data_IF_218905469043
#
_entry.id   IF_218905469043
#
_cell.length_a   1.000
_cell.length_b   1.000
_cell.length_c   1.000
_cell.angle_alpha   90.00
_cell.angle_beta   90.00
_cell.angle_gamma   90.00
#
_symmetry.space_group_name_H-M   'P 1'
#
loop_
_entity.id
_entity.type
_entity.pdbx_description
1 polymer ?
#
# COMPACT_ATOMS: atom_id res chain seq x y z
N UNK A 1 59.94 -11.22 -23.25
CA UNK A 1 60.52 -10.84 -24.34
C UNK A 1 60.17 -9.52 -24.94
N UNK A 2 60.32 -8.49 -24.56
CA UNK A 2 60.04 -7.21 -25.68
C UNK A 2 60.89 -7.02 -26.76
N UNK A 3 60.28 -6.81 -28.01
CA UNK A 3 60.75 -6.23 -29.02
C UNK A 3 60.63 -4.83 -29.04
N UNK A 4 61.89 -4.36 -28.47
CA UNK A 4 62.51 -3.03 -28.97
C UNK A 4 62.41 -2.91 -30.35
N UNK A 5 61.90 -1.97 -31.16
CA UNK A 5 62.15 -1.35 -32.36
C UNK A 5 62.83 0.35 -31.85
N UNK A 6 63.89 0.26 -32.53
CA UNK A 6 65.12 1.23 -32.65
C UNK A 6 63.99 2.13 -33.32
N UNK A 7 63.62 2.90 -32.43
CA UNK A 7 63.55 4.49 -33.12
C UNK A 7 64.28 5.33 -33.14
N UNK A 8 65.28 5.42 -34.06
CA UNK A 8 66.58 6.42 -33.36
C UNK A 8 67.22 6.68 -34.69
N UNK A 9 66.19 6.93 -35.91
CA UNK A 9 66.74 7.28 -37.17
C UNK A 9 65.53 8.39 -37.80
N UNK A 10 64.94 9.24 -37.01
CA UNK A 10 64.14 10.25 -37.73
C UNK A 10 64.52 11.58 -37.21
N UNK A 11 65.66 11.88 -36.53
CA UNK A 11 66.24 13.11 -35.79
C UNK A 11 67.07 13.86 -36.61
N UNK A 12 67.68 13.59 -38.10
CA UNK A 12 68.99 14.01 -38.41
C UNK A 12 68.45 14.75 -39.95
N UNK A 13 67.34 14.84 -40.35
CA UNK A 13 67.07 15.74 -41.69
C UNK A 13 66.06 16.98 -41.27
N UNK A 14 66.03 17.83 -40.37
CA UNK A 14 65.06 18.90 -39.69
C UNK A 14 65.93 19.90 -39.85
N UNK A 15 67.11 20.11 -40.25
CA UNK A 15 67.39 21.14 -40.91
C UNK A 15 66.98 21.61 -42.17
N UNK A 16 66.42 22.74 -42.38
CA UNK A 16 65.87 23.54 -43.48
C UNK A 16 64.99 22.61 -44.69
N UNK A 17 63.81 22.48 -44.71
CA UNK A 17 63.08 22.24 -45.76
C UNK A 17 63.08 24.04 -46.53
N UNK A 18 63.97 24.25 -46.76
CA UNK A 18 64.47 25.30 -47.52
C UNK A 18 63.56 24.81 -48.91
N UNK A 19 63.20 25.95 -49.46
CA UNK A 19 62.62 25.74 -51.31
C UNK A 19 63.61 25.55 -51.77
N UNK A 20 63.91 24.13 -51.82
CA UNK A 20 65.19 24.04 -53.09
C UNK A 20 65.08 24.41 -54.55
N UNK A 21 63.63 25.10 -55.22
CA UNK A 21 63.50 25.55 -56.22
C UNK A 21 62.90 27.49 -55.87
N UNK A 22 63.27 27.96 -57.32
CA UNK A 22 62.66 29.15 -56.60
C UNK A 22 61.37 29.71 -56.86
N UNK A 23 61.54 30.60 -55.64
CA UNK A 23 60.09 31.68 -55.64
C UNK A 23 58.97 31.46 -57.11
N UNK A 24 57.80 31.52 -56.59
CA UNK A 24 57.35 31.71 -57.92
C UNK A 24 57.29 33.51 -58.24
N UNK A 25 57.77 34.30 -57.60
CA UNK A 25 58.29 35.50 -58.21
C UNK A 25 59.38 35.96 -58.88
N UNK A 26 60.78 34.76 -58.20
CA UNK A 26 61.56 34.48 -59.19
C UNK A 26 61.67 33.51 -60.86
N UNK A 27 60.46 32.75 -60.43
CA UNK A 27 60.05 31.61 -61.80
C UNK A 27 59.52 33.15 -62.91
N UNK A 28 58.71 33.95 -62.41
CA UNK A 28 57.51 35.40 -63.32
C UNK A 28 58.98 36.33 -63.54
N UNK A 29 59.98 36.71 -63.15
CA UNK A 29 61.07 37.60 -63.69
C UNK A 29 62.16 36.23 -64.61
N UNK A 30 61.95 35.46 -64.53
CA UNK A 30 62.65 34.56 -65.78
C UNK A 30 62.17 34.44 -67.09
N UNK A 31 60.96 34.00 -66.99
CA UNK A 31 60.09 33.84 -67.93
C UNK A 31 58.97 35.35 -68.43
N UNK A 32 59.73 36.22 -67.90
CA UNK A 32 59.54 37.53 -68.64
C UNK A 32 60.40 37.78 -70.30
N UNK A 33 58.74 38.85 -70.66
CA UNK A 33 59.16 39.30 -72.14
C UNK A 33 60.57 39.45 -72.44
N UNK A 34 61.21 38.67 -73.57
CA UNK A 34 62.63 39.08 -74.05
C UNK A 34 63.87 38.16 -73.01
N UNK A 35 63.17 37.34 -72.49
CA UNK A 35 64.09 36.45 -71.49
C UNK A 35 64.06 35.05 -72.11
N UNK A 36 64.99 34.03 -72.48
CA UNK A 36 64.79 32.75 -72.46
C UNK A 36 65.10 31.87 -71.32
N UNK A 37 63.91 31.08 -71.07
CA UNK A 37 63.76 30.48 -69.57
C UNK A 37 64.91 28.99 -69.59
N UNK A 38 65.55 28.71 -69.10
CA UNK A 38 66.06 27.19 -69.14
C UNK A 38 65.42 26.23 -68.83
N UNK A 39 66.10 25.24 -69.23
CA UNK A 39 65.21 24.10 -68.58
C UNK A 39 65.11 23.30 -67.04
N UNK A 40 65.83 24.00 -66.69
CA UNK A 40 65.62 24.09 -65.03
C UNK A 40 64.17 25.08 -64.27
N UNK A 41 64.34 26.02 -64.94
CA UNK A 41 63.03 27.03 -64.81
C UNK A 41 62.03 25.98 -65.21
N UNK A 42 61.77 25.27 -66.57
CA UNK A 42 60.58 24.73 -66.77
C UNK A 42 60.66 23.19 -65.87
N UNK A 43 61.56 23.15 -65.68
CA UNK A 43 60.92 21.91 -64.08
C UNK A 43 60.56 22.39 -63.40
N UNK A 44 61.24 23.31 -62.72
CA UNK A 44 60.78 24.14 -61.46
C UNK A 44 59.14 24.39 -61.48
N UNK A 45 59.09 24.75 -62.35
CA UNK A 45 57.80 25.69 -62.77
C UNK A 45 56.40 23.90 -63.18
N UNK A 46 56.77 23.36 -63.25
CA UNK A 46 56.12 22.13 -63.32
C UNK A 46 56.00 20.90 -62.50
N UNK A 47 56.93 21.38 -61.48
CA UNK A 47 57.25 20.89 -59.92
C UNK A 47 55.87 21.88 -59.42
N UNK A 48 56.20 23.00 -59.10
CA UNK A 48 55.34 23.58 -58.37
C UNK A 48 53.71 23.47 -58.83
N UNK A 49 53.39 23.39 -59.95
CA UNK A 49 52.14 22.94 -60.70
C UNK A 49 51.84 21.68 -60.02
N UNK A 50 52.75 20.35 -60.19
CA UNK A 50 52.27 19.30 -59.56
C UNK A 50 51.76 19.12 -58.41
N UNK A 51 52.90 19.63 -57.33
CA UNK A 51 52.64 19.96 -56.19
C UNK A 51 51.12 20.47 -55.69
N UNK A 52 50.39 21.98 -56.83
CA UNK A 52 49.43 22.16 -56.46
C UNK A 52 48.37 21.33 -56.23
N UNK A 53 48.82 20.48 -57.55
CA UNK A 53 47.73 19.20 -57.99
C UNK A 53 47.50 18.53 -57.05
N UNK A 54 48.69 17.81 -56.58
CA UNK A 54 48.40 16.77 -55.44
C UNK A 54 48.13 17.32 -54.11
N UNK A 55 48.10 19.18 -53.60
CA UNK A 55 47.70 19.29 -52.36
C UNK A 55 46.13 19.23 -52.42
N UNK A 56 45.25 19.12 -53.82
CA UNK A 56 43.88 19.44 -53.75
C UNK A 56 43.19 18.23 -54.23
N UNK A 57 44.53 16.93 -54.28
CA UNK A 57 44.07 15.95 -54.22
C UNK A 57 43.26 15.16 -56.04
N UNK A 58 43.91 16.31 -57.08
CA UNK A 58 43.92 15.57 -58.57
C UNK A 58 44.79 15.31 -59.07
N UNK A 59 44.66 14.13 -59.70
CA UNK A 59 45.35 13.22 -60.98
C UNK A 59 45.68 14.12 -62.12
N UNK A 60 46.98 13.60 -62.89
CA UNK A 60 47.10 14.31 -64.15
C UNK A 60 45.87 13.84 -65.08
N UNK A 61 44.98 14.91 -65.69
CA UNK A 61 44.40 14.54 -66.57
C UNK A 61 42.71 14.09 -66.41
N UNK A 62 42.27 14.62 -64.69
CA UNK A 62 41.11 14.60 -63.91
C UNK A 62 40.31 15.38 -63.91
N UNK A 63 39.06 15.10 -64.40
CA UNK A 63 37.81 16.02 -63.88
C UNK A 63 37.58 16.57 -62.24
N UNK A 64 37.22 17.39 -61.79
CA UNK A 64 36.60 17.10 -60.23
C UNK A 64 36.28 16.26 -59.57
N UNK A 65 37.29 15.62 -58.67
CA UNK A 65 37.11 14.22 -58.22
C UNK A 65 35.74 14.68 -56.86
N UNK A 66 34.82 14.14 -57.10
CA UNK A 66 33.85 14.06 -56.16
C UNK A 66 34.12 13.63 -54.80
N UNK A 67 34.97 12.23 -54.47
CA UNK A 67 35.51 12.00 -53.46
C UNK A 67 36.30 12.83 -52.93
N UNK A 68 36.98 13.97 -52.98
CA UNK A 68 38.07 14.58 -52.66
C UNK A 68 37.64 14.89 -51.10
N UNK A 69 38.02 14.81 -50.10
CA UNK A 69 38.01 15.56 -48.98
C UNK A 69 38.47 17.00 -48.84
N UNK A 70 39.10 17.20 -49.63
CA UNK A 70 39.59 18.63 -49.51
C UNK A 70 38.97 19.53 -50.95
N UNK A 71 39.46 20.46 -51.04
CA UNK A 71 38.52 21.87 -52.01
C UNK A 71 40.08 23.04 -52.25
N UNK A 72 39.87 23.73 -52.92
CA UNK A 72 40.12 25.11 -53.14
C UNK A 72 38.96 25.83 -52.43
N UNK A 73 39.27 26.84 -51.88
CA UNK A 73 38.35 27.80 -50.99
C UNK A 73 38.53 29.15 -52.43
N UNK A 74 37.42 29.80 -52.65
CA UNK A 74 37.42 31.18 -53.53
C UNK A 74 38.67 31.88 -53.63
N UNK A 75 39.34 31.53 -52.43
CA UNK A 75 40.55 32.34 -52.53
C UNK A 75 42.03 32.03 -52.75
N UNK A 76 41.87 30.39 -53.28
CA UNK A 76 42.82 29.56 -53.66
C UNK A 76 43.48 29.28 -52.33
N UNK A 77 42.65 29.50 -51.28
CA UNK A 77 43.47 28.39 -50.17
C UNK A 77 43.01 26.62 -49.73
N UNK A 78 43.59 25.82 -49.53
CA UNK A 78 43.24 24.32 -49.53
C UNK A 78 42.34 24.90 -48.12
N UNK A 79 41.27 24.13 -48.17
CA UNK A 79 39.97 24.01 -47.48
C UNK A 79 39.29 22.64 -47.34
N UNK A 80 38.87 22.05 -46.23
CA UNK A 80 38.25 21.03 -45.98
C UNK A 80 36.79 21.01 -46.85
N UNK A 81 36.34 19.81 -47.76
CA UNK A 81 35.17 19.81 -47.91
C UNK A 81 34.23 19.63 -47.35
N UNK A 82 33.24 20.36 -47.09
CA UNK A 82 32.30 20.07 -46.07
C UNK A 82 30.70 20.14 -46.81
N UNK A 83 30.01 19.12 -46.14
CA UNK A 83 28.55 18.92 -46.49
C UNK A 83 27.86 20.10 -45.92
N UNK A 84 27.41 21.00 -46.08
CA UNK A 84 26.71 22.28 -45.67
C UNK A 84 25.46 21.57 -44.74
N UNK A 85 24.64 20.34 -44.93
CA UNK A 85 23.44 19.63 -44.60
C UNK A 85 24.14 18.64 -43.65
N UNK A 86 25.73 18.30 -43.53
CA UNK A 86 26.17 16.92 -43.06
C UNK A 86 26.01 17.34 -41.51
N UNK A 87 27.30 16.45 -40.83
CA UNK A 87 27.29 17.18 -39.40
C UNK A 87 28.59 17.41 -39.01
N UNK A 88 29.48 18.08 -39.79
CA UNK A 88 30.79 18.41 -39.56
C UNK A 88 30.31 20.40 -40.10
N UNK A 89 31.54 21.23 -39.58
CA UNK A 89 31.01 22.34 -39.86
C UNK A 89 32.70 22.75 -39.95
N UNK A 90 33.53 23.70 -40.69
CA UNK A 90 34.79 24.26 -40.99
C UNK A 90 34.39 25.72 -41.17
N UNK A 91 34.89 26.43 -39.66
CA UNK A 91 34.84 27.76 -39.21
C UNK A 91 36.27 28.47 -39.42
N UNK A 92 36.32 29.73 -39.04
CA UNK A 92 37.87 30.14 -38.31
C UNK A 92 38.30 29.96 -37.33
N UNK A 93 37.84 29.18 -36.66
CA UNK A 93 38.16 27.94 -35.07
C UNK A 93 38.80 26.42 -35.90
N UNK A 94 38.42 26.48 -37.19
CA UNK A 94 38.77 24.85 -37.67
C UNK A 94 37.47 23.73 -38.03
N UNK A 95 37.93 23.09 -37.86
CA UNK A 95 36.77 21.76 -37.97
C UNK A 95 36.50 21.21 -36.93
N UNK A 96 35.05 21.21 -36.95
CA UNK A 96 34.41 20.78 -35.48
C UNK A 96 33.11 19.95 -35.46
N UNK A 97 32.52 19.40 -35.28
CA UNK A 97 30.75 18.58 -35.07
C UNK A 97 30.16 19.31 -34.94
N UNK A 98 28.90 19.75 -35.92
CA UNK A 98 27.82 20.36 -35.34
C UNK A 98 26.98 19.65 -34.71
N UNK A 99 26.10 20.27 -33.54
CA UNK A 99 25.19 19.86 -32.54
C UNK A 99 24.23 20.06 -32.52
N UNK A 100 23.32 19.65 -33.06
CA UNK A 100 21.87 20.09 -33.00
C UNK A 100 20.77 20.16 -32.00
N UNK A 101 21.09 19.23 -30.72
CA UNK A 101 20.84 19.34 -29.75
C UNK A 101 21.36 19.23 -28.73
N UNK A 102 21.07 19.87 -27.27
CA UNK A 102 21.74 19.14 -25.64
C UNK A 102 21.68 17.71 -25.80
N UNK A 103 21.55 16.83 -26.41
CA UNK A 103 22.00 15.44 -26.04
C UNK A 103 23.58 15.29 -26.06
N UNK A 104 24.44 15.86 -26.98
CA UNK A 104 25.84 15.54 -27.19
C UNK A 104 26.25 16.83 -26.85
N UNK A 105 27.64 16.78 -25.93
CA UNK A 105 28.37 18.30 -25.46
C UNK A 105 29.64 17.69 -26.34
N UNK A 106 30.80 19.24 -26.44
CA UNK A 106 31.89 19.23 -27.20
C UNK A 106 32.45 20.57 -26.33
N UNK A 107 33.81 19.79 -25.52
CA UNK A 107 34.37 20.94 -25.49
C UNK A 107 35.76 20.78 -25.64
N UNK A 108 36.90 21.18 -24.65
CA UNK A 108 38.33 20.86 -24.63
C UNK A 108 38.41 19.55 -24.67
N UNK A 109 37.79 18.91 -24.13
CA UNK A 109 38.12 17.13 -23.76
C UNK A 109 37.35 16.22 -25.38
N UNK A 110 36.57 16.98 -25.88
CA UNK A 110 36.00 16.17 -27.20
C UNK A 110 34.44 16.05 -26.90
N UNK A 111 34.08 15.27 -28.12
CA UNK A 111 32.74 14.99 -27.94
C UNK A 111 32.00 13.89 -26.86
N UNK A 112 31.31 14.43 -26.15
CA UNK A 112 30.36 13.24 -25.04
C UNK A 112 29.39 13.46 -25.38
N UNK A 113 28.89 12.31 -24.65
CA UNK A 113 26.93 12.76 -23.90
C UNK A 113 26.76 13.44 -23.41
N UNK A 114 25.79 14.10 -23.06
CA UNK A 114 25.31 15.32 -22.63
C UNK A 114 23.91 14.91 -21.39
N UNK A 115 24.09 13.76 -20.51
CA UNK A 115 23.71 13.10 -19.41
C UNK A 115 22.72 14.16 -19.06
N UNK A 116 21.28 14.18 -18.55
CA UNK A 116 20.35 14.34 -18.25
C UNK A 116 19.82 13.64 -16.89
N UNK A 117 18.78 14.34 -16.23
CA UNK A 117 18.19 13.75 -14.61
C UNK A 117 17.70 12.11 -15.07
N UNK A 118 18.14 11.62 -14.36
CA UNK A 118 17.96 9.98 -14.47
C UNK A 118 19.18 9.28 -15.00
N UNK A 119 20.26 9.91 -15.96
CA UNK A 119 21.15 9.11 -16.36
C UNK A 119 22.59 10.03 -15.64
N UNK A 120 23.94 9.28 -15.90
CA UNK A 120 25.07 9.42 -15.22
C UNK A 120 25.95 8.63 -15.98
N UNK A 121 27.67 9.77 -16.49
CA UNK A 121 28.48 9.27 -17.11
C UNK A 121 29.47 8.06 -15.80
N UNK A 122 29.46 7.01 -15.83
CA UNK A 122 30.74 6.41 -14.99
C UNK A 122 31.43 5.56 -15.31
N UNK A 123 32.88 5.79 -15.06
CA UNK A 123 33.61 5.32 -15.99
C UNK A 123 33.76 5.48 -17.49
N UNK A 124 33.37 6.33 -17.98
CA UNK A 124 33.10 6.60 -19.48
C UNK A 124 31.81 5.93 -20.04
N UNK A 125 31.49 5.16 -19.62
CA UNK A 125 30.18 4.81 -19.36
C UNK A 125 28.52 5.47 -19.29
N UNK A 126 27.87 5.51 -20.12
CA UNK A 126 25.95 5.57 -20.03
C UNK A 126 25.47 4.70 -18.86
N UNK A 127 25.32 5.44 -17.55
CA UNK A 127 24.33 3.96 -16.67
C UNK A 127 22.94 5.04 -16.26
N UNK A 128 21.84 4.19 -16.17
CA UNK A 128 20.84 4.68 -15.51
C UNK A 128 21.47 5.10 -14.11
N UNK A 129 21.14 6.16 -13.27
CA UNK A 129 21.04 6.65 -12.17
C UNK A 129 20.54 6.34 -11.00
N UNK A 130 20.68 4.99 -10.06
CA UNK A 130 20.00 4.32 -9.78
C UNK A 130 20.01 4.62 -7.83
N UNK A 131 18.94 5.59 -8.11
CA UNK A 131 18.48 6.03 -6.73
C UNK A 131 17.16 4.95 -5.90
N UNK A 132 16.80 5.45 -4.72
CA UNK A 132 15.29 4.76 -4.27
C UNK A 132 14.81 4.23 -4.91
N UNK A 133 14.50 2.69 -4.74
CA UNK A 133 13.51 1.53 -5.41
C UNK A 133 13.66 1.44 -7.07
N UNK A 134 14.65 1.83 -7.00
CA UNK A 134 15.54 1.13 -8.96
C UNK A 134 16.89 0.42 -8.49
N UNK A 135 16.39 -0.73 -8.79
CA UNK A 135 18.10 -1.78 -9.04
C UNK A 135 18.32 -1.97 -10.35
N UNK A 136 19.73 -1.58 -11.12
CA UNK A 136 20.56 -2.14 -12.32
C UNK A 136 20.81 -3.44 -12.33
N UNK A 137 20.37 -4.60 -13.50
CA UNK A 137 20.69 -5.82 -13.02
C UNK A 137 20.80 -6.08 -14.29
N UNK A 138 21.33 -7.46 -15.15
CA UNK A 138 22.11 -7.66 -16.08
C UNK A 138 20.95 -7.83 -17.07
N UNK A 139 19.78 -7.76 -17.06
CA UNK A 139 18.45 -7.77 -17.87
C UNK A 139 18.11 -6.31 -18.18
N UNK A 140 18.62 -5.17 -17.27
CA UNK A 140 18.40 -4.20 -17.97
C UNK A 140 17.67 -3.11 -16.05
N UNK A 141 16.71 -2.71 -15.64
CA UNK A 141 16.42 -1.66 -14.73
C UNK A 141 14.94 -2.51 -14.68
N UNK A 142 15.38 -2.79 -13.00
CA UNK A 142 13.87 -3.63 -11.99
C UNK A 142 13.39 -2.44 -10.50
N UNK A 143 12.73 -2.77 -10.38
CA UNK A 143 12.33 -2.35 -8.91
C UNK A 143 12.75 -2.88 -7.57
N UNK A 144 13.53 -2.28 -6.96
CA UNK A 144 14.20 -2.41 -6.03
C UNK A 144 13.42 -2.82 -4.49
N UNK A 145 12.36 -3.15 -4.43
CA UNK A 145 11.22 -3.63 -3.65
C UNK A 145 11.85 -4.04 -2.34
N UNK A 146 10.88 -3.40 -1.05
CA UNK A 146 11.05 -3.79 -0.07
C UNK A 146 10.05 -5.32 0.75
N UNK A 147 9.92 -5.58 2.19
CA UNK A 147 9.48 -6.46 1.91
C UNK A 147 7.51 -5.94 1.98
N UNK A 148 6.79 -6.94 1.83
CA UNK A 148 5.51 -7.11 1.25
C UNK A 148 5.51 -6.65 -0.08
N UNK A 149 6.32 -6.41 -0.88
CA UNK A 149 6.32 -6.63 -2.81
C UNK A 149 7.06 -7.53 -3.07
N UNK A 150 6.33 -8.34 -4.10
CA UNK A 150 7.05 -9.26 -4.88
C UNK A 150 7.79 -8.61 -6.35
N UNK A 151 8.61 -8.88 -7.00
CA UNK A 151 9.15 -8.27 -8.27
C UNK A 151 9.23 -9.62 -8.50
N UNK A 152 9.07 -10.00 -9.54
CA UNK A 152 9.08 -11.51 -11.01
C UNK A 152 8.51 -10.89 -12.33
N UNK A 153 8.91 -12.03 -12.89
CA UNK A 153 8.91 -12.00 -14.55
C UNK A 153 7.40 -11.59 -14.84
N UNK A 154 6.04 -11.54 -14.42
CA UNK A 154 5.24 -10.85 -14.29
C UNK A 154 4.71 -9.73 -14.01
N UNK A 155 5.71 -8.92 -13.55
CA UNK A 155 5.49 -7.35 -13.36
C UNK A 155 5.75 -7.54 -11.10
N UNK A 156 5.26 -6.31 -10.65
CA UNK A 156 5.74 -6.28 -9.82
C UNK A 156 4.15 -6.38 -8.79
N UNK A 157 4.22 -7.23 -7.72
CA UNK A 157 3.15 -7.52 -6.77
C UNK A 157 2.95 -7.52 -5.41
N UNK A 158 1.91 -7.49 -5.12
CA UNK A 158 1.97 -7.70 -3.00
C UNK A 158 2.41 -9.16 -2.71
N UNK A 159 3.82 -9.40 -2.29
CA UNK A 159 3.71 -10.56 -1.45
C UNK A 159 3.49 -11.24 -0.40
N UNK A 160 1.82 -12.33 -0.95
CA UNK A 160 1.70 -12.98 -0.66
C UNK A 160 1.62 -14.06 0.47
N UNK A 161 2.04 -14.22 1.70
CA UNK A 161 2.49 -15.58 2.44
C UNK A 161 1.51 -16.38 3.08
N UNK A 162 1.61 -17.41 2.68
CA UNK A 162 0.57 -18.90 3.57
C UNK A 162 0.46 -18.06 5.02
N UNK A 163 -0.67 -17.85 5.72
CA UNK A 163 -1.02 -18.32 7.50
C UNK A 163 0.09 -19.21 7.80
N UNK A 164 0.93 -18.66 8.81
CA UNK A 164 1.52 -19.48 9.69
C UNK A 164 1.04 -20.08 10.60
N UNK A 165 -0.34 -19.08 11.45
CA UNK A 165 -1.23 -19.90 12.41
C UNK A 165 -2.70 -19.54 11.30
N UNK A 166 -3.69 -19.97 12.67
CA UNK A 166 -5.18 -19.64 12.53
C UNK A 166 -5.78 -18.97 13.35
N UNK A 167 -4.43 -17.97 13.99
CA UNK A 167 -5.15 -16.72 14.60
C UNK A 167 -5.32 -15.50 13.62
N UNK A 168 -5.31 -16.04 12.87
CA UNK A 168 -5.31 -14.30 11.35
C UNK A 168 -5.90 -14.77 10.50
N UNK A 169 -7.31 -13.95 10.08
CA UNK A 169 -7.42 -14.05 9.05
C UNK A 169 -6.17 -13.56 7.15
N UNK A 170 -5.77 -14.72 6.45
CA UNK A 170 -5.03 -13.83 5.40
C UNK A 170 -5.74 -12.71 4.61
N UNK A 171 -5.10 -11.44 4.29
CA UNK A 171 -5.52 -10.78 3.49
C UNK A 171 -5.17 -11.71 1.88
N UNK A 172 -5.87 -12.09 0.89
CA UNK A 172 -6.06 -12.24 0.06
C UNK A 172 -5.88 -12.39 -0.95
N UNK A 173 -5.10 -11.96 -3.20
CA UNK A 173 -5.74 -11.58 -3.79
C UNK A 173 -6.31 -12.55 -4.79
N UNK A 174 -7.75 -11.86 -4.73
CA UNK A 174 -8.20 -12.90 -5.44
C UNK A 174 -8.28 -12.56 -6.93
N UNK A 175 -7.67 -13.81 -7.97
CA UNK A 175 -6.46 -13.86 -8.65
C UNK A 175 -8.16 -13.38 -10.18
N UNK A 176 -9.22 -13.80 -10.09
CA UNK A 176 -10.23 -13.58 -11.01
C UNK A 176 -10.34 -11.96 -11.19
N UNK A 177 -10.57 -11.19 -10.00
CA UNK A 177 -10.99 -10.13 -10.31
C UNK A 177 -10.19 -9.22 -9.74
N UNK A 178 -8.67 -8.97 -9.44
CA UNK A 178 -7.64 -8.50 -9.26
C UNK A 178 -7.76 -7.61 -7.49
N UNK A 179 -8.72 -8.35 -6.55
CA UNK A 179 -9.54 -7.80 -5.54
C UNK A 179 -8.59 -7.96 -4.27
N UNK A 180 -8.18 -7.09 -3.63
CA UNK A 180 -7.29 -7.64 -2.50
C UNK A 180 -8.40 -7.88 -1.09
N UNK A 181 -8.71 -8.66 -0.85
CA UNK A 181 -9.98 -9.24 0.03
C UNK A 181 -9.12 -9.65 1.48
N UNK A 182 -10.13 -10.17 2.67
CA UNK A 182 -9.88 -11.03 3.52
C UNK A 182 -10.63 -12.15 3.43
N UNK A 183 -9.79 -13.06 3.76
CA UNK A 183 -10.81 -14.20 3.46
C UNK A 183 -11.87 -14.66 4.95
N UNK A 184 -13.39 -14.57 4.50
CA UNK A 184 -14.11 -14.43 5.36
C UNK A 184 -14.79 -15.89 6.21
N UNK A 185 -14.90 -15.97 7.52
CA UNK A 185 -15.02 -17.07 8.11
C UNK A 185 -16.52 -17.63 8.51
N UNK A 186 -16.75 -18.79 8.82
CA UNK A 186 -18.17 -18.78 9.42
C UNK A 186 -18.50 -17.73 10.66
N UNK A 187 -20.07 -16.98 10.44
CA UNK A 187 -20.37 -16.60 11.40
C UNK A 187 -20.08 -15.14 11.26
N UNK A 188 -19.59 -15.13 9.69
CA UNK A 188 -18.69 -13.46 9.44
C UNK A 188 -19.72 -13.64 7.78
N UNK A 189 -20.20 -12.31 7.57
CA UNK A 189 -20.44 -12.44 6.23
C UNK A 189 -20.01 -10.86 5.21
N UNK A 190 -19.93 -10.77 4.46
CA UNK A 190 -19.88 -9.48 3.53
C UNK A 190 -21.26 -8.59 3.48
N UNK A 191 -21.34 -7.48 3.86
CA UNK A 191 -23.19 -6.82 3.66
C UNK A 191 -22.03 -5.51 2.84
N UNK A 192 -22.83 -4.98 2.00
CA UNK A 192 -22.68 -3.63 0.74
C UNK A 192 -21.17 -2.63 1.97
N UNK A 193 -21.27 -2.63 3.08
CA UNK A 193 -20.00 -1.63 3.56
C UNK A 193 -19.22 -2.17 4.27
N UNK A 194 -18.79 -3.97 4.60
CA UNK A 194 -17.57 -4.54 5.05
C UNK A 194 -18.35 -5.73 6.01
N UNK A 195 -16.98 -6.00 6.40
CA UNK A 195 -17.14 -7.47 7.49
C UNK A 195 -18.52 -7.35 8.71
N UNK A 196 -19.41 -8.02 8.72
CA UNK A 196 -20.04 -7.94 9.73
C UNK A 196 -20.78 -9.31 10.53
N UNK A 197 -21.45 -9.47 11.37
CA UNK A 197 -21.31 -11.04 11.94
C UNK A 197 -23.16 -11.45 11.21
N UNK A 198 -22.97 -13.12 10.42
CA UNK A 198 -23.90 -13.64 10.63
C UNK A 198 -24.92 -13.36 11.31
N UNK A 199 -25.98 -12.79 11.77
CA UNK A 199 -26.94 -12.94 12.53
C UNK A 199 -27.42 -14.26 12.76
N UNK A 200 -27.37 -15.37 12.72
CA UNK A 200 -28.29 -16.37 12.99
C UNK A 200 -29.45 -16.43 13.72
N UNK A 201 -30.00 -17.37 14.26
CA UNK A 201 -30.97 -17.43 15.22
C UNK A 201 -30.59 -17.11 16.36
N UNK A 202 -31.70 -16.09 17.02
CA UNK A 202 -31.15 -15.74 18.82
C UNK A 202 -30.06 -14.76 18.70
N UNK A 203 -29.29 -13.92 17.04
CA UNK A 203 -28.16 -12.83 17.35
C UNK A 203 -29.16 -11.63 16.59
N UNK A 204 -28.99 -10.16 16.71
CA UNK A 204 -29.46 -9.25 16.28
C UNK A 204 -28.43 -8.39 15.85
N UNK A 205 -28.23 -8.09 14.70
CA UNK A 205 -27.14 -7.94 14.10
C UNK A 205 -27.08 -5.97 13.59
N UNK A 206 -27.20 -5.15 14.33
CA UNK A 206 -27.44 -3.50 13.53
C UNK A 206 -26.09 -3.24 13.07
N UNK A 207 -26.02 -1.76 12.40
CA UNK A 207 -24.94 -0.81 11.83
C UNK A 207 -24.08 -0.77 13.44
N UNK A 208 -24.63 -0.62 14.36
CA UNK A 208 -23.26 -0.20 15.49
C UNK A 208 -23.71 -0.82 16.45
N UNK A 209 -24.32 -2.65 16.19
CA UNK A 209 -23.88 -3.51 17.78
C UNK A 209 -24.80 -4.49 17.16
N UNK A 210 -24.11 -5.64 17.95
CA UNK A 210 -24.14 -7.25 17.90
C UNK A 210 -24.68 -7.73 19.47
N UNK A 211 -26.13 -7.81 19.66
CA UNK A 211 -26.92 -8.23 20.29
C UNK A 211 -27.49 -9.69 20.29
N UNK A 212 -27.97 -10.06 21.88
CA UNK A 212 -29.05 -11.22 21.70
C UNK A 212 -30.06 -10.65 21.48
N UNK A 213 -31.24 -11.49 20.30
CA UNK A 213 -32.62 -11.35 20.07
C UNK A 213 -33.38 -12.08 21.20
N UNK A 214 -33.49 -10.88 21.94
CA UNK A 214 -34.71 -11.44 23.17
C UNK A 214 -36.35 -11.93 22.70
N UNK A 215 -36.35 -13.20 23.23
CA UNK A 215 -37.62 -13.39 23.01
C UNK A 215 -38.40 -13.55 24.06
N UNK A 216 -39.81 -14.09 24.27
CA UNK A 216 -40.27 -13.98 25.50
C UNK A 216 -39.58 -15.05 27.07
N UNK A 217 -39.43 -14.31 27.66
CA UNK A 217 -38.80 -14.73 29.15
C UNK A 217 -36.74 -14.44 29.19
N UNK A 218 -36.54 -13.49 28.29
CA UNK A 218 -35.36 -13.08 28.60
C UNK A 218 -35.19 -11.66 27.99
N UNK A 219 -34.90 -10.85 29.20
CA UNK A 219 -34.82 -9.60 28.88
C UNK A 219 -33.19 -9.16 28.62
N UNK A 220 -32.66 -8.22 27.59
CA UNK A 220 -31.80 -7.70 27.34
C UNK A 220 -31.38 -6.45 27.40
N UNK A 221 -30.66 -5.85 28.37
CA UNK A 221 -30.26 -4.82 28.30
C UNK A 221 -29.36 -4.12 29.11
N UNK A 222 -28.89 -3.06 29.22
CA UNK A 222 -27.40 -1.92 29.50
C UNK A 222 -26.97 -2.74 30.53
N UNK A 223 -27.90 -4.00 31.69
CA UNK A 223 -26.97 -4.84 32.82
C UNK A 223 -26.79 -6.30 31.95
N UNK A 224 -26.97 -6.33 30.70
CA UNK A 224 -26.81 -7.63 29.99
C UNK A 224 -27.35 -8.23 29.56
N UNK A 225 -27.57 -9.73 29.75
CA UNK A 225 -28.93 -10.55 29.61
C UNK A 225 -29.30 -11.68 30.75
N UNK A 226 -30.59 -11.43 31.02
CA UNK A 226 -31.35 -11.90 32.15
C UNK A 226 -32.08 -12.86 32.07
N UNK A 227 -33.08 -13.58 32.50
CA UNK A 227 -34.58 -13.93 32.90
C UNK A 227 -35.34 -13.15 33.44
N UNK A 228 -36.24 -12.71 32.10
CA UNK A 228 -37.00 -12.01 32.79
C UNK A 228 -38.51 -12.81 34.12
N UNK A 229 -37.96 -12.01 35.10
CA UNK A 229 -39.42 -13.22 36.09
C UNK A 229 -40.68 -12.88 35.77
N UNK A 230 -40.79 -14.42 35.76
CA UNK A 230 -42.29 -14.37 36.27
C UNK A 230 -43.21 -14.99 37.55
N UNK A 231 -44.44 -15.28 37.52
CA UNK A 231 -44.84 -15.25 38.66
C UNK A 231 -44.31 -16.66 39.63
N UNK A 232 -43.67 -16.44 41.02
CA UNK A 232 -43.20 -17.76 41.57
C UNK A 232 -41.45 -17.89 40.94
N UNK A 233 -40.94 -16.81 40.33
CA UNK A 233 -39.89 -16.84 40.03
C UNK A 233 -38.91 -15.56 40.37
N UNK A 234 -37.70 -15.89 41.13
CA UNK A 234 -36.54 -14.69 41.71
C UNK A 234 -35.86 -14.99 40.87
N UNK A 235 -35.34 -13.75 39.96
CA UNK A 235 -34.20 -13.24 39.53
C UNK A 235 -33.81 -12.34 40.35
N UNK A 236 -32.26 -12.88 40.74
CA UNK A 236 -31.34 -11.38 41.51
C UNK A 236 -29.55 -12.27 41.57
N UNK A 237 -28.77 -11.30 42.44
CA UNK A 237 -27.49 -11.44 42.36
C UNK A 237 -26.96 -13.05 42.83
N UNK A 238 -27.81 -13.75 43.18
CA UNK A 238 -27.35 -15.37 43.38
C UNK A 238 -27.78 -15.75 42.42
N UNK A 239 -29.17 -16.03 41.30
CA UNK A 239 -29.30 -16.63 40.48
C UNK A 239 -30.97 -16.85 40.19
N UNK A 240 -31.30 -17.69 39.22
CA UNK A 240 -33.10 -17.66 38.94
C UNK A 240 -33.14 -18.78 40.55
N UNK A 241 -33.99 -18.55 41.10
CA UNK A 241 -34.90 -19.53 42.18
C UNK A 241 -36.41 -19.47 41.38
N UNK A 242 -36.57 -20.80 42.82
CA UNK A 242 -38.60 -20.73 42.85
C UNK A 242 -38.79 -19.66 44.39
N UNK A 243 -39.54 -19.10 44.35
CA UNK A 243 -39.91 -18.02 44.93
C UNK A 243 -41.45 -19.25 45.97
N UNK A 244 -40.45 -19.83 46.96
CA UNK A 244 -41.53 -21.17 47.91
C UNK A 244 -42.44 -20.21 48.69
N UNK A 245 -41.99 -19.25 49.12
CA UNK A 245 -43.24 -18.41 49.96
C UNK A 245 -44.21 -18.12 48.77
N UNK A 246 -44.00 -17.11 47.97
CA UNK A 246 -45.29 -17.01 46.98
C UNK A 246 -46.45 -18.36 46.54
N UNK A 247 -45.51 -19.20 45.97
CA UNK A 247 -46.56 -20.64 45.57
C UNK A 247 -47.23 -21.06 46.90
N UNK A 248 -46.09 -21.44 47.95
CA UNK A 248 -46.90 -21.08 49.45
C UNK A 248 -48.02 -20.68 49.74
N UNK A 249 -47.93 -19.65 49.87
CA UNK A 249 -49.36 -18.88 49.63
C UNK A 249 -50.22 -18.61 48.77
N UNK A 250 -50.16 -18.85 47.60
CA UNK A 250 -50.60 -18.98 46.15
C UNK A 250 -51.64 -20.40 46.58
N UNK A 251 -51.01 -21.27 47.23
CA UNK A 251 -51.54 -22.62 47.35
C UNK A 251 -52.30 -22.48 48.39
N UNK A 252 -51.88 -22.44 49.42
CA UNK A 252 -52.92 -22.36 51.16
C UNK A 252 -54.19 -21.36 50.48
N UNK A 253 -54.30 -20.31 49.44
CA UNK A 253 -55.39 -19.49 49.63
C UNK A 253 -56.45 -20.46 48.39
N UNK A 254 -56.01 -21.62 47.85
CA UNK A 254 -56.71 -22.57 46.60
C UNK A 254 -57.32 -23.46 47.19
N UNK A 255 -56.42 -24.44 48.34
CA UNK A 255 -56.31 -25.66 48.93
C UNK A 255 -57.49 -25.11 50.63
N UNK A 256 -57.27 -24.46 50.94
CA UNK A 256 -57.71 -24.21 52.32
C UNK A 256 -58.81 -22.83 51.82
N UNK A 257 -60.12 -22.56 51.80
CA UNK A 257 -61.31 -21.75 51.82
C UNK A 257 -60.90 -20.90 52.80
N UNK A 258 -61.03 -19.44 53.04
CA UNK A 258 -61.26 -18.64 53.77
C UNK A 258 -62.38 -19.08 55.32
N UNK A 259 -62.62 -19.13 56.41
CA UNK A 259 -63.49 -19.58 57.37
C UNK A 259 -63.00 -21.15 57.56
N UNK A 260 -62.12 -21.70 57.11
CA UNK A 260 -62.06 -23.18 56.95
C UNK A 260 -61.31 -23.41 58.62
N UNK A 261 -62.30 -23.95 59.66
CA UNK A 261 -61.67 -24.34 60.52
C UNK A 261 -61.15 -25.74 60.79
N UNK A 262 -59.96 -26.02 61.62
CA UNK A 262 -59.20 -27.09 61.86
C UNK A 262 -58.39 -27.19 63.39
N UNK A 263 -58.97 -28.47 63.57
CA UNK A 263 -58.05 -28.93 64.55
C UNK A 263 -56.93 -28.80 65.02
N UNK A 264 -55.76 -27.64 65.71
CA UNK A 264 -54.84 -27.60 65.58
C UNK A 264 -53.84 -28.03 66.98
N UNK A 265 -53.25 -29.14 66.72
CA UNK A 265 -52.47 -29.45 67.98
C UNK A 265 -50.73 -29.01 67.71
N UNK A 266 -50.67 -28.08 68.37
CA UNK A 266 -49.40 -27.24 68.79
C UNK A 266 -49.44 -26.14 69.21
N UNK A 267 -48.16 -26.35 70.22
CA UNK A 267 -47.79 -25.41 71.32
C UNK A 267 -46.84 -23.75 70.50
N UNK A 268 -46.81 -24.33 69.08
CA UNK A 268 -45.86 -23.36 68.54
C UNK A 268 -46.63 -22.38 67.67
N UNK A 269 -46.20 -21.39 66.44
CA UNK A 269 -46.71 -20.15 66.57
C UNK A 269 -47.71 -20.99 65.25
N UNK A 270 -48.84 -20.09 65.38
CA UNK A 270 -49.84 -20.30 63.82
C UNK A 270 -49.18 -19.98 62.49
N UNK A 271 -49.78 -20.73 61.72
CA UNK A 271 -49.21 -20.92 60.50
C UNK A 271 -49.66 -19.39 60.18
N UNK A 272 -48.96 -19.03 59.14
CA UNK A 272 -49.34 -17.21 58.70
C UNK A 272 -50.64 -17.54 57.76
N UNK A 273 -51.78 -16.44 58.71
CA UNK A 273 -53.11 -16.30 58.01
C UNK A 273 -54.52 -16.87 58.68
N UNK A 274 -53.39 -17.84 59.53
CA UNK A 274 -54.64 -18.30 60.86
C UNK A 274 -54.62 -17.43 62.12
N UNK A 275 -55.67 -17.43 62.90
CA UNK A 275 -56.32 -16.81 63.82
C UNK A 275 -56.39 -18.19 64.86
N UNK A 276 -56.46 -17.99 66.12
CA UNK A 276 -56.87 -19.13 67.38
C UNK A 276 -58.87 -18.59 67.41
N UNK A 277 -59.33 -19.43 67.44
CA UNK A 277 -60.66 -19.62 67.98
C UNK A 277 -61.02 -19.42 69.29
N UNK A 278 -60.49 -18.19 69.66
CA UNK A 278 -60.61 -18.09 71.39
C UNK A 278 -62.16 -16.69 71.15
N UNK A 279 -62.45 -16.28 70.29
CA UNK A 279 -63.32 -15.08 70.27
C UNK A 279 -62.62 -13.44 69.92
N UNK A 280 -61.99 -13.87 69.94
CA UNK A 280 -61.13 -12.50 69.28
C UNK A 280 -60.65 -12.53 67.87
N UNK A 281 -60.26 -11.37 67.30
CA UNK A 281 -60.21 -10.96 66.13
C UNK A 281 -61.03 -11.19 65.12
N UNK A 282 -62.03 -11.28 65.28
CA UNK A 282 -63.11 -11.60 64.83
C UNK A 282 -63.43 -12.96 64.94
N UNK A 283 -62.68 -14.17 65.22
CA UNK A 283 -63.07 -15.46 64.95
C UNK A 283 -64.19 -16.04 65.81
N UNK A 284 -64.92 -17.07 65.72
CA UNK A 284 -65.74 -17.98 66.99
C UNK A 284 -65.09 -18.11 68.26
N UNK A 285 -65.47 -18.11 69.29
CA UNK A 285 -64.89 -18.78 70.68
C UNK A 285 -65.24 -20.32 70.37
N UNK A 286 -64.61 -21.11 70.17
CA UNK A 286 -64.91 -22.25 70.22
C UNK A 286 -64.51 -23.33 71.23
N UNK A 287 -63.39 -22.85 72.55
CA UNK A 287 -62.44 -22.97 73.57
C UNK A 287 -63.46 -23.37 74.63
N UNK A 288 -64.91 -22.84 75.05
CA UNK A 288 -65.26 -23.07 76.04
C UNK A 288 -66.03 -24.40 75.86
N UNK A 289 -65.52 -25.19 77.52
CA UNK A 289 -66.33 -25.82 78.03
C UNK A 289 -65.21 -27.15 77.81
N UNK A 290 -64.23 -27.06 77.21
CA UNK A 290 -63.24 -28.47 76.37
C UNK A 290 -62.32 -28.92 77.83
N UNK A 291 -62.19 -29.43 79.07
CA UNK A 291 -61.01 -29.75 79.77
C UNK A 291 -59.80 -30.08 79.35
N UNK A 292 -59.68 -30.78 78.02
CA UNK A 292 -58.66 -31.05 77.40
C UNK A 292 -57.88 -31.02 75.98
N UNK A 293 -57.24 -29.72 75.35
CA UNK A 293 -56.73 -28.99 75.29
C UNK A 293 -56.81 -29.72 73.28
N UNK A 294 -58.02 -29.26 73.12
CA UNK A 294 -58.35 -29.58 71.69
C UNK A 294 -58.31 -27.56 71.35
N UNK A 295 -56.85 -27.33 70.54
CA UNK A 295 -57.33 -25.91 70.04
C UNK A 295 -57.40 -25.74 68.43
N UNK A 296 -58.45 -25.02 68.42
CA UNK A 296 -59.48 -24.81 67.25
C UNK A 296 -58.79 -23.42 66.59
N UNK A 297 -58.11 -23.37 65.40
CA UNK A 297 -57.86 -22.70 64.44
C UNK A 297 -58.48 -21.78 62.92
N UNK A 298 -59.18 -20.77 63.17
CA UNK A 298 -59.89 -20.24 62.27
C UNK A 298 -58.54 -19.51 60.37
N UNK A 299 -58.40 -20.57 59.71
CA UNK A 299 -58.08 -19.77 58.49
C UNK A 299 -58.34 -18.75 58.09
N UNK A 300 -57.80 -17.22 57.63
CA UNK A 300 -58.47 -15.92 57.92
C UNK A 300 -57.64 -14.98 56.62
N UNK A 301 -58.14 -14.74 55.39
CA UNK A 301 -57.01 -14.22 54.18
C UNK A 301 -57.75 -12.74 54.19
N UNK A 302 -57.67 -11.76 55.44
CA UNK A 302 -57.76 -10.10 55.07
C UNK A 302 -56.47 -10.19 56.10
N UNK A 303 -55.49 -9.64 55.65
CA UNK A 303 -54.15 -8.62 55.81
C UNK A 303 -55.00 -7.56 56.15
N UNK A 304 -54.95 -6.80 57.64
CA UNK A 304 -55.85 -6.15 57.98
C UNK A 304 -54.42 -5.38 58.13
N UNK A 305 -53.97 -4.11 57.52
CA UNK A 305 -53.16 -2.76 58.18
C UNK A 305 -54.40 -1.99 58.65
N UNK A 306 -54.65 -1.82 60.38
CA UNK A 306 -55.74 -1.11 60.52
C UNK A 306 -56.79 -1.67 61.46
N UNK A 307 -56.78 -1.90 62.64
CA UNK A 307 -58.03 -2.76 63.57
C UNK A 307 -59.37 -1.62 63.47
N UNK A 308 -60.34 -1.77 62.82
CA UNK A 308 -61.79 -1.22 63.13
C UNK A 308 -62.86 -1.46 61.92
N UNK A 309 -63.33 -2.64 61.96
CA UNK A 309 -64.64 -3.17 61.18
C UNK A 309 -64.38 -4.41 62.13
N UNK A 310 -65.06 -5.14 62.76
CA UNK A 310 -66.79 -5.49 62.62
C UNK A 310 -66.94 -5.50 64.25
N UNK A 311 -67.64 -4.17 64.85
CA UNK A 311 -68.46 -4.47 66.55
C UNK A 311 -69.73 -4.41 66.34
N UNK A 312 -70.24 -4.04 65.16
CA UNK A 312 -71.56 -3.79 65.75
C UNK A 312 -72.51 -4.97 64.77
N UNK A 313 -73.27 -6.28 65.24
CA UNK A 313 -74.31 -6.84 64.54
C UNK A 313 -74.22 -7.79 65.14
N UNK A 314 -75.58 -8.46 65.98
CA UNK A 314 -75.35 -9.40 66.96
C UNK A 314 -75.18 -9.29 68.34
N UNK A 315 -76.10 -8.63 68.82
CA UNK A 315 -77.69 -9.02 69.77
C UNK A 315 -78.12 -8.01 70.66
N UNK A 316 -79.39 -8.38 70.75
CA UNK A 316 -80.46 -8.79 69.91
C UNK A 316 -81.80 -8.22 69.22
#
# INVERSE_FOLDING_TARGET
MEKKSNLSNAKSNMENIKSNGPSADDLKKRFKEGSIPLQTDYADLINIADMGRWAVGKAPGQTDNPNSALKLDNGGALAVKINDNGGLKADENGLSVKIKNKSLSVDNNGLAVNAGRGLRINNDKLEVNNHHGIEIVNEGVKVKAGEGIKVDSNGVSLKMGKPISNAFSPLILEPKNDVLSVKIGNGLFDRDNGISVNPGNGIDAGYDYVAVKASNGITVDNSGVSVKAGNGITVNSNGVSVNIQQIASALADLIIPSGTIVPFYSNGSLPNGWLWCDGNNGTPNLNKGIPNEITLVAGWIKKINSAYFILNNIYP
#
